data_IF_514441124448
#
_entry.id   IF_514441124448
#
_cell.length_a   1.000
_cell.length_b   1.000
_cell.length_c   1.000
_cell.angle_alpha   90.00
_cell.angle_beta   90.00
_cell.angle_gamma   90.00
#
_symmetry.space_group_name_H-M   'P 1'
#
loop_
_entity.id
_entity.type
_entity.pdbx_description
1 polymer ?
#
# COMPACT_ATOMS: atom_id res chain seq x y z
N UNK A 1 -56.23 -13.56 1.87
CA UNK A 1 -55.16 -12.52 0.74
C UNK A 1 -54.14 -12.36 1.07
N UNK A 2 -52.94 -13.62 0.92
CA UNK A 2 -52.17 -14.46 -0.14
C UNK A 2 -50.92 -14.15 -0.96
N UNK A 3 -50.05 -13.75 -0.56
CA UNK A 3 -48.87 -13.99 -1.19
C UNK A 3 -47.27 -13.81 -0.31
N UNK A 4 -47.23 -15.40 -0.14
CA UNK A 4 -45.69 -15.39 0.68
C UNK A 4 -45.29 -16.75 0.11
N UNK A 5 -44.94 -17.12 -1.17
CA UNK A 5 -44.57 -17.94 -1.33
C UNK A 5 -43.96 -18.36 -3.30
N UNK A 6 -42.40 -17.69 -2.81
CA UNK A 6 -41.54 -18.42 -4.28
C UNK A 6 -40.22 -18.09 -3.67
N UNK A 7 -39.56 -18.96 -3.32
CA UNK A 7 -37.65 -18.81 -2.91
C UNK A 7 -37.51 -20.61 -2.90
N UNK A 8 -38.03 -21.11 -3.88
CA UNK A 8 -36.59 -22.56 -4.12
C UNK A 8 -36.30 -22.62 -5.39
N UNK A 9 -35.44 -23.24 -5.80
CA UNK A 9 -35.08 -23.59 -7.04
C UNK A 9 -34.43 -22.63 -8.00
N UNK A 10 -32.71 -23.00 -7.66
CA UNK A 10 -31.74 -22.84 -8.23
C UNK A 10 -30.37 -23.55 -8.05
N UNK A 11 -30.61 -24.50 -8.31
CA UNK A 11 -29.84 -25.50 -8.33
C UNK A 11 -29.49 -26.26 -9.47
N UNK A 12 -28.48 -25.54 -9.85
CA UNK A 12 -27.59 -25.93 -11.58
C UNK A 12 -26.53 -26.53 -11.78
N UNK A 13 -26.07 -27.96 -11.53
CA UNK A 13 -25.57 -28.45 -12.16
C UNK A 13 -24.33 -27.72 -12.71
N UNK A 14 -23.06 -28.08 -12.00
CA UNK A 14 -21.73 -27.97 -12.92
C UNK A 14 -21.23 -29.38 -13.82
N UNK A 15 -21.51 -29.47 -15.08
CA UNK A 15 -20.18 -30.62 -15.56
C UNK A 15 -19.01 -30.51 -15.75
N UNK A 16 -18.47 -31.01 -15.44
CA UNK A 16 -17.30 -31.68 -15.72
C UNK A 16 -16.52 -31.46 -17.29
N UNK A 17 -16.04 -30.52 -17.73
CA UNK A 17 -15.27 -30.75 -19.09
C UNK A 17 -14.06 -31.25 -18.81
N UNK A 18 -14.26 -32.66 -19.71
CA UNK A 18 -12.82 -33.34 -20.31
C UNK A 18 -12.30 -32.30 -21.47
N UNK A 19 -10.74 -32.21 -20.17
CA UNK A 19 -9.81 -31.86 -21.56
C UNK A 19 -9.09 -32.40 -22.25
N UNK A 20 -9.43 -33.27 -23.59
CA UNK A 20 -8.47 -34.11 -24.04
C UNK A 20 -7.41 -33.14 -24.75
N UNK A 21 -5.94 -33.01 -23.90
CA UNK A 21 -4.91 -32.91 -24.78
C UNK A 21 -3.95 -34.11 -25.49
N UNK A 22 -4.58 -33.69 -26.77
CA UNK A 22 -3.28 -34.29 -27.60
C UNK A 22 -2.39 -32.89 -28.02
N UNK A 23 -1.59 -33.38 -26.83
CA UNK A 23 -0.04 -32.87 -27.00
C UNK A 23 0.99 -32.98 -28.32
N UNK A 24 1.33 -32.40 -29.56
CA UNK A 24 2.19 -32.50 -30.66
C UNK A 24 3.57 -31.89 -30.25
N UNK A 25 4.64 -33.21 -30.55
CA UNK A 25 5.43 -32.56 -29.81
C UNK A 25 6.49 -31.59 -31.14
N UNK A 26 6.43 -29.94 -30.30
CA UNK A 26 7.56 -28.90 -30.89
C UNK A 26 8.71 -29.29 -30.74
N UNK A 27 9.60 -29.80 -31.65
CA UNK A 27 11.03 -29.56 -32.01
C UNK A 27 11.24 -28.43 -32.05
N UNK A 28 11.90 -27.88 -30.89
CA UNK A 28 12.37 -26.86 -30.77
C UNK A 28 14.43 -27.11 -30.55
N UNK A 29 14.67 -26.65 -31.44
CA UNK A 29 16.42 -26.51 -31.63
C UNK A 29 16.79 -24.98 -31.21
N UNK A 30 17.10 -24.99 -30.08
CA UNK A 30 17.40 -24.13 -29.01
C UNK A 30 18.83 -24.03 -29.09
N UNK A 31 19.47 -22.66 -29.59
CA UNK A 31 20.72 -22.38 -29.64
C UNK A 31 21.37 -22.32 -28.35
N UNK A 32 22.60 -23.16 -28.08
CA UNK A 32 23.61 -23.03 -27.15
C UNK A 32 23.95 -21.60 -26.88
N UNK A 33 23.78 -20.29 -26.08
CA UNK A 33 24.56 -19.48 -26.31
C UNK A 33 23.98 -18.49 -24.66
N UNK A 34 23.00 -18.85 -23.79
CA UNK A 34 22.69 -18.58 -22.52
C UNK A 34 23.10 -18.52 -21.39
N UNK A 35 24.11 -20.14 -21.75
CA UNK A 35 24.95 -20.43 -20.12
C UNK A 35 26.45 -19.61 -19.52
N UNK A 36 26.84 -18.60 -20.59
CA UNK A 36 27.98 -18.31 -20.39
C UNK A 36 27.90 -16.58 -19.36
N UNK A 37 25.97 -15.98 -19.25
CA UNK A 37 26.05 -15.04 -18.79
C UNK A 37 25.57 -15.33 -16.74
N UNK A 38 24.98 -16.24 -16.98
CA UNK A 38 24.43 -16.50 -15.71
C UNK A 38 25.70 -16.77 -14.50
N UNK A 39 26.65 -17.62 -15.12
CA UNK A 39 27.66 -18.10 -14.53
C UNK A 39 28.30 -16.72 -14.04
N UNK A 40 28.52 -15.58 -14.32
CA UNK A 40 29.17 -14.64 -14.70
C UNK A 40 28.40 -13.51 -12.96
N UNK A 41 27.57 -13.74 -13.02
CA UNK A 41 26.65 -13.05 -12.24
C UNK A 41 26.46 -13.92 -10.69
N UNK A 42 26.48 -15.34 -11.08
CA UNK A 42 26.68 -16.32 -9.51
C UNK A 42 28.16 -15.77 -8.76
N UNK A 43 28.73 -15.70 -9.45
CA UNK A 43 30.58 -15.32 -9.28
C UNK A 43 30.50 -14.18 -7.91
N UNK A 44 29.42 -13.26 -8.30
CA UNK A 44 29.49 -11.79 -8.11
C UNK A 44 28.61 -11.85 -7.27
N UNK A 45 27.33 -12.29 -6.42
CA UNK A 45 26.79 -12.49 -5.43
C UNK A 45 27.36 -13.23 -4.57
N UNK A 46 28.25 -13.78 -4.75
CA UNK A 46 29.26 -15.19 -3.24
C UNK A 46 30.08 -14.53 -3.53
N UNK A 47 31.22 -13.46 -4.29
CA UNK A 47 32.06 -12.46 -3.81
C UNK A 47 31.40 -11.03 -2.94
N UNK A 48 30.10 -11.16 -3.09
CA UNK A 48 29.42 -9.69 -2.45
C UNK A 48 29.28 -10.62 -1.18
N UNK A 49 28.61 -11.76 -0.55
CA UNK A 49 28.66 -12.39 0.28
C UNK A 49 29.50 -12.52 1.43
N UNK A 50 30.89 -13.15 0.55
CA UNK A 50 32.25 -13.41 1.34
C UNK A 50 32.59 -11.91 1.87
N UNK A 51 32.14 -10.69 1.33
CA UNK A 51 33.16 -9.42 1.77
C UNK A 51 32.02 -9.36 2.92
N UNK A 52 31.38 -8.97 2.66
CA UNK A 52 29.91 -8.98 4.31
C UNK A 52 30.14 -9.92 5.00
N UNK A 53 30.62 -11.15 4.92
CA UNK A 53 30.91 -12.39 6.25
C UNK A 53 32.36 -11.78 6.55
N UNK A 54 33.38 -11.19 5.99
CA UNK A 54 34.97 -11.13 6.61
C UNK A 54 34.51 -9.77 7.10
N UNK A 55 33.61 -8.82 7.01
CA UNK A 55 33.36 -7.67 7.79
C UNK A 55 32.75 -7.80 8.89
N UNK A 56 32.20 -8.62 9.61
CA UNK A 56 31.63 -9.19 10.56
C UNK A 56 32.74 -9.80 11.56
N UNK A 57 33.97 -9.96 11.01
CA UNK A 57 35.14 -10.74 11.72
C UNK A 57 35.95 -9.42 12.26
N UNK A 58 35.91 -8.14 11.87
CA UNK A 58 36.97 -7.04 12.37
C UNK A 58 36.37 -6.11 13.06
N UNK A 59 35.04 -6.95 13.89
CA UNK A 59 34.37 -6.12 15.62
C UNK A 59 34.78 -6.68 16.50
N UNK A 60 35.96 -6.82 16.78
CA UNK A 60 36.79 -7.15 18.32
C UNK A 60 37.29 -5.94 18.38
N UNK A 61 36.95 -6.00 19.51
CA UNK A 61 37.51 -4.78 20.59
C UNK A 61 36.93 -3.23 20.36
N UNK A 62 35.45 -3.28 20.71
CA UNK A 62 34.87 -1.83 20.60
C UNK A 62 34.77 -2.25 22.24
N UNK A 63 35.26 -1.62 23.41
CA UNK A 63 35.31 -1.26 24.76
C UNK A 63 34.21 -1.75 25.24
N UNK A 64 33.74 -2.44 26.21
CA UNK A 64 32.52 -2.49 26.83
C UNK A 64 31.76 -1.28 27.55
N UNK A 65 31.30 0.03 26.97
CA UNK A 65 30.67 0.69 27.15
C UNK A 65 29.35 0.28 28.17
N UNK A 66 29.16 0.02 29.43
CA UNK A 66 28.36 -0.77 30.38
C UNK A 66 27.01 0.20 29.74
N UNK A 67 26.29 -0.19 28.50
CA UNK A 67 24.79 0.39 28.33
C UNK A 67 24.08 0.15 29.47
N UNK A 68 24.06 1.42 30.12
CA UNK A 68 22.60 1.21 31.45
C UNK A 68 21.62 0.70 30.77
N UNK A 69 21.71 -0.41 31.10
CA UNK A 69 20.17 -1.26 30.21
C UNK A 69 19.20 -0.10 30.75
N UNK A 70 18.66 0.61 29.53
CA UNK A 70 17.15 1.58 29.76
C UNK A 70 16.39 1.46 31.14
N UNK A 71 16.60 2.53 32.02
CA UNK A 71 15.30 1.95 33.39
C UNK A 71 13.73 1.83 32.51
N UNK A 72 13.26 0.24 32.76
CA UNK A 72 12.10 -0.07 32.19
C UNK A 72 11.11 0.77 32.81
N UNK A 73 10.70 1.78 32.22
CA UNK A 73 9.56 2.97 32.64
C UNK A 73 8.06 1.94 33.28
N UNK A 74 8.26 2.08 34.94
CA UNK A 74 7.15 1.07 35.15
C UNK A 74 5.54 0.89 34.88
N UNK A 75 5.29 0.15 34.29
CA UNK A 75 3.42 0.41 33.92
C UNK A 75 2.74 1.00 35.01
N UNK A 76 3.28 1.70 36.11
CA UNK A 76 2.50 2.63 36.69
C UNK A 76 2.69 4.14 36.51
N UNK A 77 4.10 4.24 35.74
CA UNK A 77 4.09 5.49 35.50
C UNK A 77 3.60 5.73 34.09
N UNK A 78 3.72 4.65 33.08
CA UNK A 78 2.73 5.02 31.72
C UNK A 78 1.70 4.84 32.39
N UNK A 79 0.49 4.01 33.37
CA UNK A 79 -0.97 4.63 33.53
C UNK A 79 -0.81 6.19 34.06
N UNK A 80 0.07 6.51 35.10
CA UNK A 80 -0.13 8.06 35.50
C UNK A 80 -0.13 8.76 34.02
N UNK A 81 0.75 8.80 33.41
CA UNK A 81 1.06 9.55 32.24
C UNK A 81 0.06 9.45 30.89
N UNK A 82 -0.33 8.46 30.77
CA UNK A 82 -2.05 8.04 29.93
C UNK A 82 -3.16 8.42 31.01
N UNK A 83 -3.11 8.06 31.74
CA UNK A 83 -4.57 8.53 32.88
C UNK A 83 -4.78 9.99 33.01
N UNK A 84 -4.05 10.82 32.85
CA UNK A 84 -4.12 12.29 32.95
C UNK A 84 -4.55 12.97 31.41
N UNK A 85 -4.44 12.28 30.51
CA UNK A 85 -4.23 12.68 29.09
C UNK A 85 -5.83 12.87 28.68
N UNK A 86 -5.70 14.62 28.04
CA UNK A 86 -7.08 14.71 27.62
C UNK A 86 -7.48 14.00 26.47
N UNK A 87 -9.29 14.32 26.70
CA UNK A 87 -10.22 13.20 25.59
C UNK A 87 -9.62 13.58 24.40
N UNK A 88 -9.15 15.08 23.52
CA UNK A 88 -8.28 14.87 22.71
C UNK A 88 -7.11 14.74 22.31
N UNK A 89 -6.33 14.44 22.84
CA UNK A 89 -5.11 13.49 23.04
C UNK A 89 -5.19 12.38 22.64
N UNK A 90 -6.36 11.88 23.20
CA UNK A 90 -6.51 10.24 22.81
C UNK A 90 -7.01 10.39 21.17
N UNK A 91 -8.07 11.05 20.72
CA UNK A 91 -8.43 11.28 19.16
C UNK A 91 -6.90 11.66 18.72
N UNK A 92 -6.18 12.28 18.84
CA UNK A 92 -5.45 13.06 18.32
C UNK A 92 -4.18 11.94 17.87
N UNK A 93 -3.72 11.14 18.96
CA UNK A 93 -3.10 9.86 18.82
C UNK A 93 -3.23 8.73 18.09
N UNK A 94 -4.89 8.50 18.17
CA UNK A 94 -5.53 7.34 17.81
C UNK A 94 -5.66 8.11 15.61
N UNK A 95 -6.14 8.94 16.09
CA UNK A 95 -6.01 10.11 14.21
C UNK A 95 -4.26 9.72 13.94
N UNK A 96 -3.91 10.07 14.49
CA UNK A 96 -2.35 9.44 14.13
C UNK A 96 -1.84 8.74 13.66
N UNK A 97 -2.18 7.65 14.65
CA UNK A 97 -1.67 5.93 14.40
C UNK A 97 -2.51 5.59 13.21
N UNK A 98 -4.02 6.30 12.44
CA UNK A 98 -4.58 5.90 11.24
C UNK A 98 -3.77 6.18 10.33
N UNK A 99 -3.65 7.55 10.34
CA UNK A 99 -2.99 8.50 8.91
C UNK A 99 -1.54 7.84 9.11
N UNK A 100 -0.92 7.37 9.92
CA UNK A 100 0.29 6.98 9.98
C UNK A 100 0.25 5.64 8.94
N UNK A 101 -0.34 4.71 9.76
CA UNK A 101 -0.96 3.27 8.58
C UNK A 101 -1.32 3.54 6.95
N UNK A 102 -2.02 4.88 6.77
CA UNK A 102 -2.13 5.44 5.40
C UNK A 102 -1.02 5.68 4.73
N UNK A 103 -0.75 6.89 5.15
CA UNK A 103 0.85 7.22 5.05
C UNK A 103 1.90 6.38 4.42
N UNK A 104 2.57 6.00 5.35
CA UNK A 104 3.84 4.90 5.38
C UNK A 104 3.41 3.59 4.33
N UNK A 105 2.09 3.13 4.56
CA UNK A 105 1.33 2.11 3.78
C UNK A 105 1.32 2.59 2.23
N UNK A 106 1.13 3.89 1.84
CA UNK A 106 1.09 4.15 0.76
C UNK A 106 2.54 4.95 0.16
N UNK A 107 3.55 5.11 0.77
CA UNK A 107 4.85 5.36 0.46
C UNK A 107 5.93 3.75 0.31
N UNK A 108 5.31 2.31 1.34
CA UNK A 108 5.67 0.96 0.75
C UNK A 108 5.24 0.35 0.04
N UNK A 109 4.06 0.86 -1.01
CA UNK A 109 3.53 0.32 -2.02
C UNK A 109 3.83 1.05 -3.16
N UNK A 110 4.77 2.74 -3.68
CA UNK A 110 5.46 3.06 -3.91
C UNK A 110 6.28 2.61 -4.30
N UNK A 111 7.38 2.23 -3.81
CA UNK A 111 8.68 1.61 -3.35
C UNK A 111 8.36 0.56 -3.77
N UNK A 112 7.86 -0.58 -3.30
CA UNK A 112 8.38 -2.13 -3.23
C UNK A 112 7.02 -3.02 -3.78
N UNK A 113 5.69 -2.34 -3.79
CA UNK A 113 4.34 -2.61 -4.01
C UNK A 113 4.57 -3.23 -5.28
N UNK A 114 3.10 -3.64 -5.38
CA UNK A 114 2.70 -4.56 -7.03
C UNK A 114 3.28 -3.76 -7.85
N UNK A 115 3.27 -2.24 -7.93
CA UNK A 115 2.95 -1.29 -9.22
C UNK A 115 4.72 -1.01 -9.63
N UNK A 116 5.41 -0.97 -8.82
CA UNK A 116 6.91 -1.20 -9.65
C UNK A 116 6.99 -2.56 -10.05
N UNK A 117 6.61 -3.37 -9.26
CA UNK A 117 6.63 -4.73 -10.21
C UNK A 117 6.14 -4.82 -11.95
N UNK A 118 4.60 -4.48 -11.81
CA UNK A 118 4.20 -4.33 -13.03
C UNK A 118 4.73 -3.17 -13.93
N UNK A 119 5.47 -2.77 -13.83
CA UNK A 119 6.17 -1.52 -14.41
C UNK A 119 7.71 -1.18 -14.85
N UNK A 120 7.80 -2.99 -14.33
CA UNK A 120 9.32 -3.23 -14.88
C UNK A 120 9.99 -2.50 -14.08
N UNK A 121 10.22 -1.92 -12.78
CA UNK A 121 10.91 -0.89 -12.36
C UNK A 121 11.69 -1.96 -11.09
N UNK A 122 11.58 -2.73 -10.61
CA UNK A 122 12.04 -3.62 -9.47
C UNK A 122 12.80 -4.78 -10.45
N UNK A 123 13.18 -4.82 -11.59
CA UNK A 123 13.16 -5.72 -12.62
C UNK A 123 12.44 -6.31 -13.58
N UNK A 124 13.05 -6.77 -14.74
CA UNK A 124 12.42 -7.47 -15.71
C UNK A 124 10.98 -8.06 -15.34
N UNK A 125 10.16 -7.71 -15.69
CA UNK A 125 8.66 -9.11 -15.44
C UNK A 125 7.83 -9.26 -16.68
N UNK A 126 7.96 -11.20 -16.85
CA UNK A 126 7.29 -11.39 -17.39
C UNK A 126 5.75 -11.73 -17.80
N UNK A 127 5.11 -10.80 -17.56
CA UNK A 127 3.44 -10.24 -17.18
C UNK A 127 3.21 -9.68 -18.46
N UNK A 128 2.36 -10.31 -19.17
CA UNK A 128 1.39 -9.42 -20.07
C UNK A 128 0.70 -8.76 -19.38
N UNK A 129 0.16 -7.44 -20.77
CA UNK A 129 -0.27 -6.42 -20.07
C UNK A 129 -1.71 -6.63 -19.54
N UNK A 130 -2.35 -7.53 -20.18
CA UNK A 130 -3.48 -8.50 -19.11
C UNK A 130 -3.14 -8.97 -17.67
N UNK A 131 -2.20 -9.43 -17.62
CA UNK A 131 -1.80 -9.37 -16.57
C UNK A 131 -1.63 -8.99 -15.57
N UNK A 132 -0.71 -7.79 -15.76
CA UNK A 132 -0.05 -6.21 -14.82
C UNK A 132 -1.99 -5.89 -14.97
N UNK A 133 -2.53 -5.65 -15.80
CA UNK A 133 -3.65 -4.92 -15.27
C UNK A 133 -4.58 -5.88 -13.89
N UNK A 134 -4.48 -7.05 -14.02
CA UNK A 134 -5.51 -7.91 -13.41
C UNK A 134 -4.79 -8.01 -11.67
N UNK A 135 -3.35 -7.57 -12.05
CA UNK A 135 -2.43 -7.75 -10.56
C UNK A 135 -2.78 -6.20 -10.14
N UNK A 136 -3.26 -4.64 -11.24
CA UNK A 136 -3.40 -3.87 -10.55
C UNK A 136 -4.92 -3.65 -9.69
N UNK A 137 -5.94 -4.32 -10.38
CA UNK A 137 -7.41 -4.51 -10.24
C UNK A 137 -7.38 -5.27 -8.26
N UNK A 138 -6.61 -6.54 -8.42
CA UNK A 138 -6.92 -7.18 -7.58
C UNK A 138 -6.62 -6.42 -5.91
N UNK A 139 -5.31 -5.32 -6.04
CA UNK A 139 -4.48 -5.03 -5.23
C UNK A 139 -5.77 -3.45 -5.00
N UNK A 140 -6.05 -2.65 -6.08
CA UNK A 140 -6.54 -1.54 -5.79
C UNK A 140 -8.29 -2.00 -5.23
N UNK A 141 -8.43 -3.14 -5.45
CA UNK A 141 -10.07 -3.51 -4.96
C UNK A 141 -10.03 -3.49 -3.31
N UNK A 142 -8.87 -4.06 -3.19
CA UNK A 142 -8.94 -4.42 -1.81
C UNK A 142 -8.23 -2.90 -1.22
N UNK A 143 -7.46 -2.76 -1.48
CA UNK A 143 -6.67 -1.35 -0.85
C UNK A 143 -7.38 0.12 -0.53
N UNK A 144 -8.76 0.33 -1.79
CA UNK A 144 -9.26 1.02 -2.19
C UNK A 144 -10.28 1.43 -0.93
N UNK A 145 -10.85 -0.34 0.10
CA UNK A 145 -11.40 -0.14 1.55
C UNK A 145 -10.95 0.66 2.18
N UNK A 146 -9.51 0.18 2.55
CA UNK A 146 -8.68 0.76 4.17
C UNK A 146 -8.82 2.40 3.39
N UNK A 147 -8.46 2.49 2.84
CA UNK A 147 -8.08 4.10 2.13
C UNK A 147 -9.35 4.99 2.54
N UNK A 148 -10.89 4.55 1.78
CA UNK A 148 -11.90 4.92 2.20
C UNK A 148 -12.02 5.09 3.74
N UNK A 149 -12.08 3.88 4.14
CA UNK A 149 -12.58 4.01 5.85
C UNK A 149 -11.13 4.58 6.63
N UNK A 150 -10.26 4.57 6.28
CA UNK A 150 -9.26 4.86 7.35
C UNK A 150 -9.16 6.99 6.89
N UNK A 151 -9.26 6.96 5.76
CA UNK A 151 -9.51 8.76 5.84
C UNK A 151 -10.53 9.27 6.62
N UNK A 152 -11.89 8.41 6.50
CA UNK A 152 -13.17 8.40 7.60
C UNK A 152 -13.07 8.67 8.73
N UNK A 153 -11.40 7.89 9.29
CA UNK A 153 -11.67 7.23 10.77
C UNK A 153 -10.78 8.52 11.21
N UNK A 154 -9.75 9.34 9.94
CA UNK A 154 -9.17 10.11 10.58
C UNK A 154 -9.40 11.16 10.41
N UNK A 155 -10.28 11.92 9.23
CA UNK A 155 -10.86 13.26 9.31
C UNK A 155 -11.82 13.16 10.51
N UNK A 156 -12.56 12.05 10.96
CA UNK A 156 -13.71 12.26 12.38
C UNK A 156 -12.84 12.04 13.49
N UNK A 157 -11.44 11.51 13.77
CA UNK A 157 -10.53 11.65 15.17
C UNK A 157 -10.29 13.31 15.22
N UNK A 158 -9.85 13.77 13.78
CA UNK A 158 -9.10 15.21 13.89
C UNK A 158 -10.14 16.22 14.38
N UNK A 159 -11.39 15.92 13.79
CA UNK A 159 -12.49 16.95 13.89
C UNK A 159 -13.20 16.43 15.56
N UNK A 160 -12.96 15.61 15.98
CA UNK A 160 -13.26 15.45 17.73
C UNK A 160 -11.76 16.06 18.28
N UNK A 161 -10.73 15.99 18.12
CA UNK A 161 -9.54 16.53 18.42
C UNK A 161 -10.12 18.26 18.21
N UNK A 162 -10.83 18.51 17.50
CA UNK A 162 -10.59 20.00 16.94
C UNK A 162 -11.75 20.94 18.51
N UNK A 163 -12.64 19.91 18.33
CA UNK A 163 -13.91 20.24 19.20
C UNK A 163 -13.36 19.96 21.13
N UNK A 164 -13.09 18.97 21.17
CA UNK A 164 -12.49 18.37 22.74
C UNK A 164 -11.21 19.26 23.04
N UNK A 165 -10.72 19.99 22.29
CA UNK A 165 -9.22 20.57 22.74
C UNK A 165 -8.82 21.85 23.55
N UNK A 166 -8.41 22.18 23.96
CA UNK A 166 -8.11 23.49 24.92
C UNK A 166 -7.21 24.31 24.00
N UNK A 167 -6.42 23.46 23.80
CA UNK A 167 -5.11 24.28 22.97
C UNK A 167 -5.75 24.94 21.77
N UNK A 168 -5.29 26.10 21.62
CA UNK A 168 -5.98 26.95 20.27
C UNK A 168 -5.11 26.60 19.07
N UNK A 169 -3.99 26.10 19.00
CA UNK A 169 -2.64 25.80 17.63
C UNK A 169 -3.13 24.49 17.93
N UNK A 170 -3.49 23.88 18.44
CA UNK A 170 -3.46 22.45 18.49
C UNK A 170 -5.23 21.91 17.74
N UNK A 171 -5.97 22.81 17.96
CA UNK A 171 -7.04 22.90 17.36
C UNK A 171 -7.24 23.26 16.06
N UNK A 172 -6.27 24.35 15.64
CA UNK A 172 -6.25 24.75 14.49
C UNK A 172 -5.74 23.73 13.60
N UNK A 173 -4.78 23.26 14.09
CA UNK A 173 -3.59 22.18 13.55
C UNK A 173 -4.63 21.27 12.96
N UNK A 174 -5.62 20.41 14.05
CA UNK A 174 -6.49 19.38 13.92
C UNK A 174 -7.40 19.89 12.82
N UNK A 175 -8.27 20.42 12.66
CA UNK A 175 -9.02 20.97 11.78
C UNK A 175 -8.37 21.00 10.17
N UNK A 176 -7.44 21.39 10.24
CA UNK A 176 -6.32 21.17 8.60
C UNK A 176 -5.93 20.10 8.47
N UNK A 177 -5.37 19.39 9.21
CA UNK A 177 -5.25 18.03 9.15
C UNK A 177 -6.94 17.09 8.65
N UNK A 178 -7.69 17.60 9.48
CA UNK A 178 -9.17 16.70 8.90
C UNK A 178 -9.51 17.46 7.22
N UNK A 179 -9.42 18.65 7.43
CA UNK A 179 -9.31 19.23 5.76
C UNK A 179 -8.81 18.62 5.27
N UNK A 180 -7.60 18.54 4.75
CA UNK A 180 -6.50 17.94 4.00
C UNK A 180 -7.04 16.52 4.28
N UNK A 181 -7.24 15.30 4.81
CA UNK A 181 -7.61 14.49 4.68
C UNK A 181 -9.30 14.11 4.39
N UNK A 182 -10.40 14.94 4.46
CA UNK A 182 -11.39 15.30 3.57
C UNK A 182 -11.15 15.45 1.95
N UNK A 183 -10.35 16.40 1.84
CA UNK A 183 -9.69 16.89 0.71
C UNK A 183 -9.37 16.07 -0.50
N UNK A 184 -8.96 14.37 -0.13
CA UNK A 184 -8.36 13.27 -0.58
C UNK A 184 -9.48 12.96 -1.59
N UNK A 185 -10.76 12.82 -0.77
CA UNK A 185 -11.62 11.89 -1.49
C UNK A 185 -12.25 12.60 -2.68
N UNK A 186 -12.49 13.67 -3.01
CA UNK A 186 -13.08 14.84 -4.01
C UNK A 186 -12.13 14.70 -5.14
N UNK A 187 -10.66 14.71 -4.47
CA UNK A 187 -9.14 14.33 -5.96
C UNK A 187 -9.59 13.10 -6.30
N UNK A 188 -9.90 11.95 -5.39
CA UNK A 188 -9.65 10.94 -6.08
C UNK A 188 -11.05 10.67 -6.86
N UNK A 189 -12.30 10.62 -6.50
CA UNK A 189 -13.32 10.71 -7.47
C UNK A 189 -13.28 11.56 -8.58
N UNK A 190 -12.72 12.90 -8.39
CA UNK A 190 -12.33 13.80 -9.99
C UNK A 190 -11.60 13.43 -10.53
N UNK A 191 -10.35 13.28 -10.29
CA UNK A 191 -8.89 12.92 -11.09
C UNK A 191 -8.56 11.82 -11.29
N UNK A 192 -9.10 10.46 -9.81
CA UNK A 192 -7.90 9.57 -10.20
C UNK A 192 -9.07 8.21 -10.80
N UNK A 193 -10.40 8.79 -10.26
CA UNK A 193 -11.64 7.43 -10.86
C UNK A 193 -11.22 7.53 -12.35
N UNK A 194 -11.36 8.34 -13.66
CA UNK A 194 -11.62 8.12 -14.59
C UNK A 194 -10.38 7.48 -14.83
N UNK A 195 -8.99 6.58 -14.68
CA UNK A 195 -7.96 6.18 -14.71
C UNK A 195 -8.58 4.82 -14.37
N UNK A 196 -8.76 4.73 -13.38
CA UNK A 196 -9.63 3.31 -12.99
C UNK A 196 -10.85 3.14 -13.46
N UNK A 197 -11.69 3.77 -13.90
CA UNK A 197 -12.49 3.27 -15.19
C UNK A 197 -11.84 2.34 -16.01
N UNK A 198 -11.07 3.41 -16.45
CA UNK A 198 -10.73 3.29 -17.87
C UNK A 198 -9.79 1.44 -17.46
N UNK A 199 -8.97 1.47 -16.77
CA UNK A 199 -7.84 -0.03 -16.45
C UNK A 199 -9.05 -1.05 -16.05
N UNK A 200 -10.23 -0.71 -15.37
CA UNK A 200 -11.20 -1.86 -14.56
C UNK A 200 -11.81 -2.38 -16.35
N UNK A 201 -12.24 -1.38 -17.19
CA UNK A 201 -12.69 -1.81 -18.79
C UNK A 201 -12.11 -2.65 -19.76
N UNK A 202 -10.72 -1.69 -19.05
CA UNK A 202 -9.76 -2.94 -19.95
C UNK A 202 -9.70 -4.21 -19.37
N UNK A 203 -9.85 -4.56 -18.02
CA UNK A 203 -9.40 -5.76 -17.36
C UNK A 203 -10.74 -6.61 -17.67
N UNK A 204 -12.35 -5.83 -18.39
CA UNK A 204 -13.07 -6.59 -18.18
C UNK A 204 -13.13 -7.76 -20.04
N UNK A 205 -12.19 -6.93 -21.01
CA UNK A 205 -11.83 -7.52 -22.15
C UNK A 205 -11.75 -8.92 -21.93
N UNK A 206 -12.31 -9.56 -22.35
CA UNK A 206 -11.38 -11.42 -22.67
C UNK A 206 -9.90 -11.00 -23.47
N UNK A 207 -9.67 -10.04 -24.51
CA UNK A 207 -8.74 -10.20 -25.56
C UNK A 207 -8.18 -8.74 -25.45
N UNK A 208 -7.02 -8.54 -25.16
CA UNK A 208 -6.28 -7.54 -25.42
C UNK A 208 -5.83 -7.24 -27.12
N UNK A 209 -6.15 -6.05 -27.93
CA UNK A 209 -5.83 -5.61 -28.69
C UNK A 209 -4.16 -5.13 -28.46
N UNK A 210 -3.42 -4.65 -29.48
CA UNK A 210 -2.12 -4.15 -29.62
C UNK A 210 -2.05 -2.49 -28.65
N UNK A 211 -3.12 -1.85 -29.26
CA UNK A 211 -3.12 -0.45 -29.02
C UNK A 211 -4.17 -1.04 -27.77
N UNK A 212 -4.63 -1.69 -26.94
CA UNK A 212 -4.94 -1.49 -25.81
C UNK A 212 -3.85 -2.39 -24.54
N UNK A 213 -3.33 -3.30 -25.61
CA UNK A 213 -1.60 -3.03 -24.31
C UNK A 213 -0.56 -1.85 -24.40
N UNK A 214 -0.50 -1.15 -25.33
CA UNK A 214 0.12 0.54 -24.87
C UNK A 214 -0.71 0.99 -24.30
N UNK A 215 -2.23 0.96 -24.07
CA UNK A 215 -2.79 1.99 -23.14
C UNK A 215 -3.05 1.56 -21.91
N UNK A 216 -3.02 0.24 -21.86
CA UNK A 216 -2.98 -0.43 -20.22
C UNK A 216 -1.69 0.38 -19.67
N UNK A 217 0.13 0.43 -20.22
CA UNK A 217 0.87 0.60 -19.59
C UNK A 217 1.12 2.70 -19.24
N UNK A 218 0.70 2.80 -20.68
CA UNK A 218 -0.10 4.53 -20.06
C UNK A 218 -0.96 4.51 -19.04
N UNK A 219 -2.09 3.76 -18.88
CA UNK A 219 -2.90 4.36 -17.66
C UNK A 219 -2.16 3.94 -16.17
N UNK A 220 -1.34 2.89 -16.22
CA UNK A 220 -0.81 2.31 -15.10
C UNK A 220 0.36 3.56 -14.71
N UNK A 221 0.82 4.13 -15.61
CA UNK A 221 2.17 5.18 -15.21
C UNK A 221 1.17 5.97 -14.80
N UNK A 222 -0.19 7.18 -15.95
CA UNK A 222 -0.29 7.91 -15.72
C UNK A 222 -1.42 7.61 -13.82
N UNK A 223 -1.70 6.19 -13.52
CA UNK A 223 -2.43 6.01 -12.62
C UNK A 223 -1.21 6.14 -11.05
N UNK A 224 0.03 5.84 -11.47
CA UNK A 224 1.09 5.88 -10.37
C UNK A 224 1.39 7.84 -10.16
N UNK A 225 1.22 8.28 -11.12
CA UNK A 225 1.43 10.17 -10.72
C UNK A 225 0.44 10.63 -10.25
N UNK A 226 -1.10 10.10 -10.28
CA UNK A 226 -1.89 10.47 -9.81
C UNK A 226 -1.86 10.60 -7.83
N UNK A 227 -1.58 8.69 -7.95
CA UNK A 227 -1.60 8.07 -6.67
C UNK A 227 -0.31 9.01 -6.01
N UNK A 228 0.68 9.68 -6.52
CA UNK A 228 1.51 10.35 -6.14
C UNK A 228 1.15 11.46 -5.07
N UNK A 229 0.22 12.13 -6.18
CA UNK A 229 -0.04 13.32 -5.78
C UNK A 229 -0.96 13.05 -4.53
N UNK A 230 -1.89 12.23 -4.31
CA UNK A 230 -2.80 11.54 -3.14
C UNK A 230 -2.06 11.29 -1.82
N UNK A 231 -0.76 10.55 -2.16
CA UNK A 231 -0.28 10.02 -0.81
C UNK A 231 0.47 11.64 -0.59
N UNK A 232 1.09 12.66 -1.48
CA UNK A 232 1.46 13.61 -0.70
C UNK A 232 0.46 14.33 0.22
N UNK A 233 -1.29 14.43 -0.10
CA UNK A 233 -1.86 14.81 0.35
C UNK A 233 -1.98 14.19 1.85
N UNK A 234 -1.60 13.22 2.00
CA UNK A 234 -1.89 12.07 3.21
C UNK A 234 -0.73 12.62 3.84
N UNK A 235 0.35 12.97 3.45
CA UNK A 235 1.78 13.18 4.35
C UNK A 235 1.24 14.60 4.83
N UNK A 236 0.59 15.62 4.16
CA UNK A 236 0.41 16.61 4.82
C UNK A 236 -0.71 16.73 6.26
N UNK A 237 -1.46 15.84 5.52
CA UNK A 237 -2.47 15.37 6.68
C UNK A 237 -1.73 15.02 8.11
N UNK A 238 -0.79 14.18 7.75
CA UNK A 238 -0.02 13.50 8.61
C UNK A 238 0.96 14.64 9.33
N UNK A 239 1.34 14.99 8.77
CA UNK A 239 2.25 16.15 9.37
C UNK A 239 1.62 17.07 10.12
N UNK A 240 0.46 18.21 9.77
CA UNK A 240 -0.52 18.23 10.97
C UNK A 240 -1.00 18.07 12.18
N UNK A 241 -1.80 16.34 11.40
CA UNK A 241 -1.64 15.69 12.51
C UNK A 241 -0.86 15.39 14.08
N UNK A 242 0.31 15.22 13.17
CA UNK A 242 2.16 15.04 14.43
C UNK A 242 1.65 16.19 15.36
N UNK A 243 1.62 17.74 14.41
CA UNK A 243 1.77 18.57 15.09
C UNK A 243 0.39 19.37 16.05
N UNK A 244 -0.31 19.11 15.73
CA UNK A 244 -1.22 18.98 16.01
C UNK A 244 -1.52 18.46 17.80
N UNK A 245 -0.55 16.86 17.85
CA UNK A 245 -0.56 16.11 19.25
C UNK A 245 0.56 16.50 19.55
N UNK A 246 1.71 16.82 18.98
CA UNK A 246 2.46 17.28 19.78
C UNK A 246 2.55 18.29 20.87
N UNK A 247 1.50 19.68 20.32
CA UNK A 247 1.52 20.54 20.68
C UNK A 247 -0.25 20.63 21.87
N UNK A 248 -0.29 19.41 21.98
CA UNK A 248 -1.49 18.95 23.12
C UNK A 248 -0.73 18.18 24.21
N UNK A 249 0.52 17.59 23.84
CA UNK A 249 1.11 16.93 24.90
C UNK A 249 1.52 18.41 25.54
#
# INVERSE_FOLDING_TARGET
MAQADRLEHRSARLRPYAISEKVQPIQASVHTNNKQHLNGERTRLEQCFTRISNSRKRLHCIPHTTVLYGDKMSVSAYLAAFGKASPATYALGTGLLVTSSLFFGNIGLTLTGPLPIIRDQLGACTLSSKQKIKVWRLFFDEASKYIIGGTGVTATLHLAAFALGDSSVSRRLSIMSALCSICILPYTLIVIMPTNNSLIALDDKVALSELDRKKVGWLIEKWDRLHKVRFVMYGCAWALGLAAFTSSL
#
